data_IF_245081999998
#
_entry.id   IF_245081999998
#
_cell.length_a   1.000
_cell.length_b   1.000
_cell.length_c   1.000
_cell.angle_alpha   90.00
_cell.angle_beta   90.00
_cell.angle_gamma   90.00
#
_symmetry.space_group_name_H-M   'P 1'
#
loop_
_entity.id
_entity.type
_entity.pdbx_description
1 polymer ?
#
# COMPACT_ATOMS: atom_id res chain seq x y z
N UNK A 1 -8.40 -4.54 28.13
CA UNK A 1 -8.87 -3.45 28.07
C UNK A 1 -7.42 -2.91 27.49
N UNK A 2 -7.89 -1.59 26.18
CA UNK A 2 -6.56 -0.91 25.58
C UNK A 2 -6.05 0.36 26.88
N UNK A 3 -4.93 0.38 26.82
CA UNK A 3 -4.21 1.67 28.01
C UNK A 3 -4.05 2.95 27.12
N UNK A 4 -4.19 3.49 27.62
CA UNK A 4 -4.35 4.86 26.70
C UNK A 4 -2.63 5.85 27.28
N UNK A 5 -1.83 5.80 26.60
CA UNK A 5 -0.86 6.15 26.88
C UNK A 5 -0.29 8.03 26.52
N UNK A 6 -1.73 8.30 25.45
CA UNK A 6 -0.72 9.47 24.85
C UNK A 6 0.22 9.89 24.13
N UNK A 7 1.24 10.73 24.47
CA UNK A 7 2.47 11.07 23.54
C UNK A 7 3.62 10.51 25.05
N UNK A 8 3.31 9.51 25.57
CA UNK A 8 4.30 9.48 26.87
C UNK A 8 5.59 8.56 26.13
N UNK A 9 5.07 7.23 24.97
CA UNK A 9 6.22 7.00 24.58
C UNK A 9 5.84 6.36 22.64
N UNK A 10 6.93 5.88 22.29
CA UNK A 10 6.44 5.18 20.98
C UNK A 10 6.86 3.54 21.29
N UNK A 11 5.90 2.92 21.53
CA UNK A 11 6.32 1.39 21.39
C UNK A 11 6.40 0.37 20.16
N UNK A 12 6.49 -0.55 19.95
CA UNK A 12 6.95 -1.38 18.37
C UNK A 12 6.49 -2.95 18.97
N UNK A 13 5.56 -3.77 18.26
CA UNK A 13 5.18 -5.15 18.59
C UNK A 13 5.84 -5.53 19.44
N UNK A 14 6.23 -6.35 20.54
CA UNK A 14 6.76 -7.10 21.68
C UNK A 14 7.28 -6.50 22.74
N UNK A 15 7.38 -5.46 22.44
CA UNK A 15 7.66 -4.27 24.11
C UNK A 15 6.36 -4.38 25.08
N UNK A 16 6.76 -4.51 26.50
CA UNK A 16 6.03 -4.59 27.61
C UNK A 16 6.05 -3.71 28.39
N UNK A 17 5.13 -3.56 29.41
CA UNK A 17 5.47 -2.86 30.46
C UNK A 17 6.17 -3.50 31.38
N UNK A 18 7.01 -2.76 32.36
CA UNK A 18 7.93 -3.23 33.09
C UNK A 18 7.62 -3.77 34.82
N UNK A 19 6.49 -3.09 34.82
CA UNK A 19 5.66 -3.02 35.78
C UNK A 19 4.08 -2.91 35.65
N UNK A 20 3.10 -3.55 36.53
CA UNK A 20 1.41 -3.81 36.37
C UNK A 20 1.08 -2.06 35.89
N UNK A 21 0.16 -1.27 35.31
CA UNK A 21 -0.56 -0.55 35.02
C UNK A 21 -1.56 -0.31 35.40
N UNK A 22 -1.35 0.20 36.52
CA UNK A 22 -2.50 1.25 37.56
C UNK A 22 -3.06 2.43 36.90
N UNK A 23 -4.57 2.61 36.84
CA UNK A 23 -4.98 3.87 36.19
C UNK A 23 -6.95 3.69 36.44
N UNK A 24 -7.40 4.73 36.22
CA UNK A 24 -9.06 5.04 35.59
C UNK A 24 -9.21 4.09 34.71
N UNK A 25 -10.41 3.49 34.66
CA UNK A 25 -11.19 3.50 33.69
C UNK A 25 -11.91 4.27 33.01
N UNK A 26 -11.74 4.86 31.62
CA UNK A 26 -12.46 5.68 31.23
C UNK A 26 -13.22 5.07 29.68
N UNK A 27 -14.03 5.91 29.35
CA UNK A 27 -14.81 5.47 28.02
C UNK A 27 -14.66 7.06 27.01
N UNK A 28 -13.70 6.78 26.10
CA UNK A 28 -13.67 7.64 24.65
C UNK A 28 -13.53 6.67 23.47
N UNK A 29 -14.11 7.36 22.04
CA UNK A 29 -13.89 6.94 20.85
C UNK A 29 -14.70 6.12 21.09
N UNK A 30 -15.80 5.61 21.60
CA UNK A 30 -16.69 4.43 21.72
C UNK A 30 -15.88 3.30 22.58
N UNK A 31 -14.70 2.84 23.18
CA UNK A 31 -14.03 2.39 23.74
C UNK A 31 -13.63 2.18 25.42
N UNK A 32 -13.85 1.45 26.24
CA UNK A 32 -13.38 1.69 27.42
C UNK A 32 -11.70 1.30 27.42
N UNK A 33 -11.02 2.28 27.72
CA UNK A 33 -9.49 2.53 28.38
C UNK A 33 -9.06 3.02 29.90
N UNK A 34 -7.86 2.32 29.82
CA UNK A 34 -7.14 2.37 30.66
C UNK A 34 -6.46 3.84 30.55
N UNK A 35 -6.64 4.99 31.23
CA UNK A 35 -6.05 5.76 31.96
C UNK A 35 -4.77 5.80 32.67
N UNK A 36 -3.95 5.67 32.66
CA UNK A 36 -2.62 5.46 33.82
C UNK A 36 -2.18 6.84 34.49
N UNK A 37 -2.12 6.08 35.98
CA UNK A 37 -2.30 7.35 37.08
C UNK A 37 -0.67 7.46 37.51
N UNK A 38 0.33 6.78 36.68
CA UNK A 38 1.44 6.62 36.75
C UNK A 38 2.39 6.88 35.61
N UNK A 39 3.55 7.18 35.35
CA UNK A 39 4.13 7.21 34.76
C UNK A 39 4.65 5.89 34.04
N UNK A 40 4.59 5.23 32.50
CA UNK A 40 4.79 4.13 32.05
C UNK A 40 6.38 3.82 32.04
N UNK A 41 6.88 2.85 32.39
CA UNK A 41 8.14 2.53 31.76
C UNK A 41 7.85 1.21 30.58
N UNK A 42 8.70 1.20 29.94
CA UNK A 42 8.45 0.51 28.66
C UNK A 42 9.78 -0.40 28.38
N UNK A 43 9.93 -1.70 28.32
CA UNK A 43 10.75 -2.55 27.92
C UNK A 43 11.06 -2.88 26.24
N UNK A 44 12.12 -2.89 25.87
CA UNK A 44 11.85 -3.01 24.54
C UNK A 44 12.56 -4.75 24.24
N UNK A 45 11.17 -4.97 23.32
CA UNK A 45 10.86 -7.02 23.57
C UNK A 45 11.89 -7.31 22.31
N UNK A 46 13.18 -6.78 21.47
CA UNK A 46 13.72 -6.92 21.16
C UNK A 46 13.66 -7.47 19.53
N UNK A 47 12.12 -7.11 18.82
CA UNK A 47 12.05 -7.15 17.57
C UNK A 47 13.36 -5.87 17.22
N UNK A 48 13.54 -6.96 15.90
CA UNK A 48 14.35 -6.12 14.99
C UNK A 48 13.77 -6.86 13.69
N UNK A 49 14.30 -5.72 12.68
CA UNK A 49 13.83 -5.61 11.33
C UNK A 49 14.59 -6.64 10.73
N UNK A 50 13.98 -7.31 9.91
CA UNK A 50 14.02 -8.29 9.11
C UNK A 50 13.74 -8.49 7.90
N UNK A 51 15.21 -8.73 7.25
CA UNK A 51 15.27 -8.72 5.54
C UNK A 51 14.64 -9.75 5.02
N UNK A 52 13.83 -9.94 4.16
CA UNK A 52 13.33 -10.99 3.49
C UNK A 52 14.13 -12.30 3.33
N UNK A 53 13.78 -13.41 3.17
CA UNK A 53 15.28 -14.87 3.17
C UNK A 53 14.88 -14.99 1.62
N UNK A 54 13.95 -14.37 0.56
CA UNK A 54 13.88 -14.69 -0.59
C UNK A 54 15.67 -13.59 -1.48
N UNK A 55 15.74 -14.45 -2.03
CA UNK A 55 17.05 -13.31 -2.64
C UNK A 55 17.07 -13.45 -4.32
N UNK A 56 17.05 -12.47 -4.83
CA UNK A 56 16.90 -12.37 -6.07
C UNK A 56 17.88 -13.26 -7.49
N UNK A 57 17.24 -14.17 -8.05
CA UNK A 57 18.57 -14.87 -8.95
C UNK A 57 18.37 -15.25 -10.11
N UNK A 58 18.86 -15.23 -11.15
CA UNK A 58 19.21 -15.21 -12.63
C UNK A 58 17.47 -16.00 -13.37
N UNK A 59 17.20 -16.93 -12.80
CA UNK A 59 15.97 -17.88 -13.45
C UNK A 59 14.74 -17.71 -12.73
N UNK A 60 14.90 -16.58 -11.49
CA UNK A 60 13.59 -17.01 -10.77
C UNK A 60 13.02 -15.60 -10.86
N UNK A 61 11.86 -15.14 -11.09
CA UNK A 61 11.59 -13.94 -10.82
C UNK A 61 10.89 -13.62 -9.65
N UNK A 62 11.00 -12.19 -8.93
CA UNK A 62 10.89 -11.75 -7.77
C UNK A 62 9.87 -10.76 -7.80
N UNK A 63 8.54 -11.29 -6.55
CA UNK A 63 7.59 -9.97 -6.77
C UNK A 63 7.27 -9.78 -5.34
N UNK A 64 7.31 -8.64 -5.34
CA UNK A 64 6.71 -8.32 -3.93
C UNK A 64 5.30 -7.06 -3.70
N UNK A 65 5.04 -7.16 -2.75
CA UNK A 65 3.67 -6.39 -2.42
C UNK A 65 4.05 -5.16 -1.23
N UNK A 66 4.51 -4.05 -0.98
CA UNK A 66 4.53 -3.02 -0.07
C UNK A 66 3.05 -1.80 -0.33
N UNK A 67 2.87 -1.49 1.11
CA UNK A 67 1.47 -0.64 1.17
C UNK A 67 2.84 0.75 1.32
N UNK A 68 2.84 1.52 1.06
CA UNK A 68 3.50 3.19 1.36
C UNK A 68 2.84 4.26 1.56
N UNK A 69 1.71 3.95 2.06
CA UNK A 69 0.88 4.62 3.12
C UNK A 69 1.00 6.12 2.72
N UNK A 70 -0.39 6.89 1.68
CA UNK A 70 -0.41 7.93 0.89
C UNK A 70 1.19 8.54 0.52
N UNK A 71 1.10 7.70 -0.57
CA UNK A 71 2.87 8.23 -0.86
C UNK A 71 2.31 9.57 -2.15
N UNK A 72 2.65 10.00 -2.11
CA UNK A 72 2.62 10.97 -3.21
C UNK A 72 4.00 12.28 -3.72
N UNK A 73 4.15 12.46 -5.19
CA UNK A 73 5.08 13.15 -5.83
C UNK A 73 5.51 14.56 -4.68
N UNK A 74 4.72 15.31 -3.92
CA UNK A 74 4.75 16.29 -3.69
C UNK A 74 4.37 16.02 -2.23
N UNK A 75 4.81 16.84 -1.05
CA UNK A 75 4.47 16.45 0.03
C UNK A 75 3.40 17.64 0.91
N UNK A 76 2.49 17.20 -0.12
CA UNK A 76 0.93 18.04 0.96
C UNK A 76 0.74 17.61 2.17
N UNK A 77 0.31 18.05 2.69
CA UNK A 77 -0.29 18.17 4.44
C UNK A 77 1.15 17.06 4.79
N UNK A 78 2.12 17.04 4.32
CA UNK A 78 3.58 16.38 4.82
C UNK A 78 3.22 14.84 5.33
N UNK A 79 2.26 14.92 3.64
CA UNK A 79 1.95 13.06 4.00
C UNK A 79 3.42 12.34 3.25
N UNK A 80 4.13 12.78 2.58
CA UNK A 80 5.35 12.23 1.83
C UNK A 80 6.35 13.14 1.60
N UNK A 81 6.87 13.33 3.78
CA UNK A 81 8.56 14.08 3.54
C UNK A 81 9.31 13.10 3.17
N UNK A 82 10.79 13.70 2.58
CA UNK A 82 11.79 13.02 2.22
C UNK A 82 12.45 11.55 3.22
N UNK A 83 12.49 11.86 4.09
CA UNK A 83 12.71 10.72 5.50
C UNK A 83 11.72 9.42 5.26
N UNK A 84 10.66 10.21 4.94
CA UNK A 84 9.60 8.58 4.65
C UNK A 84 10.13 7.98 2.82
N UNK A 85 10.27 9.05 1.88
CA UNK A 85 10.85 8.44 0.82
C UNK A 85 11.74 7.70 0.39
N UNK A 86 13.33 8.25 1.31
CA UNK A 86 14.05 7.15 1.91
C UNK A 86 13.88 6.39 2.34
N UNK A 87 13.30 6.42 3.55
CA UNK A 87 12.72 4.89 4.52
C UNK A 87 12.51 3.86 3.34
N UNK A 88 11.58 4.28 2.71
CA UNK A 88 10.68 3.39 1.81
C UNK A 88 11.81 2.59 0.83
N UNK A 89 12.54 3.30 0.20
CA UNK A 89 13.32 3.24 -0.92
C UNK A 89 14.68 2.13 -0.32
N UNK A 90 15.06 2.83 0.62
CA UNK A 90 15.53 1.90 1.19
C UNK A 90 15.27 0.14 1.92
N UNK A 91 13.89 0.26 2.57
CA UNK A 91 13.72 -0.83 2.54
C UNK A 91 13.33 -1.89 1.75
N UNK A 92 12.98 -1.12 0.17
CA UNK A 92 13.41 -1.99 -1.41
C UNK A 92 14.93 -2.25 -1.77
N UNK A 93 15.89 -1.55 -1.38
CA UNK A 93 17.29 -2.26 -1.59
C UNK A 93 17.56 -3.21 -0.01
N UNK A 94 17.63 -3.12 0.66
CA UNK A 94 17.99 -3.74 1.66
C UNK A 94 17.19 -4.95 2.19
N UNK A 95 15.74 -4.37 2.75
CA UNK A 95 15.39 -5.79 3.32
C UNK A 95 14.37 -6.22 2.26
N UNK A 96 13.63 -6.02 1.04
CA UNK A 96 13.37 -7.03 0.41
C UNK A 96 14.60 -7.13 -1.11
N UNK A 97 15.33 -6.54 -1.07
CA UNK A 97 16.31 -7.11 -2.04
C UNK A 97 16.41 -6.86 -3.67
N UNK A 98 15.53 -5.65 -4.14
CA UNK A 98 15.17 -4.98 -5.08
C UNK A 98 14.79 -6.13 -6.30
N UNK A 99 13.09 -6.50 -5.65
CA UNK A 99 12.58 -7.24 -6.37
C UNK A 99 12.48 -6.78 -7.97
N UNK A 100 12.10 -8.02 -8.84
CA UNK A 100 11.70 -7.66 -10.65
C UNK A 100 10.73 -6.49 -10.26
N UNK A 101 9.53 -6.95 -9.78
CA UNK A 101 8.52 -6.48 -9.61
C UNK A 101 7.96 -6.06 -8.34
N UNK A 102 7.64 -4.76 -8.16
CA UNK A 102 7.07 -4.56 -7.07
C UNK A 102 5.38 -3.63 -6.99
N UNK A 103 4.43 -4.48 -6.35
CA UNK A 103 3.16 -4.00 -5.93
C UNK A 103 3.05 -2.86 -5.15
N UNK A 104 2.56 -1.58 -5.54
CA UNK A 104 2.79 -0.69 -4.69
C UNK A 104 0.96 -0.35 -4.23
N UNK A 105 0.98 0.13 -2.86
CA UNK A 105 -0.49 -0.31 -2.06
C UNK A 105 -0.36 1.57 -1.57
N UNK A 106 -1.88 2.37 -1.68
CA UNK A 106 -1.52 3.36 -1.46
C UNK A 106 -0.83 4.73 -1.88
N UNK A 107 -0.96 4.57 -3.51
CA UNK A 107 0.18 5.56 -4.65
C UNK A 107 -1.04 6.79 -4.59
N UNK A 108 -1.01 7.98 -4.00
CA UNK A 108 -1.64 9.35 -4.79
C UNK A 108 -1.50 9.70 -5.79
N UNK A 109 -1.90 10.48 -6.19
CA UNK A 109 -2.02 11.34 -7.64
C UNK A 109 -0.44 11.96 -7.41
N UNK A 110 -0.08 13.04 -8.21
CA UNK A 110 1.45 13.62 -8.36
C UNK A 110 1.10 14.61 -7.09
N UNK A 111 0.13 15.48 -6.53
CA UNK A 111 -0.29 16.56 -5.66
C UNK A 111 -0.48 16.00 -4.17
N UNK A 112 -1.19 14.72 -4.19
CA UNK A 112 -1.69 14.08 -3.04
C UNK A 112 -2.69 14.38 -2.58
N UNK A 113 -3.09 15.00 -1.54
CA UNK A 113 -4.67 15.59 -1.00
C UNK A 113 -5.06 16.63 -1.35
N UNK A 114 -4.69 16.93 -2.48
CA UNK A 114 -5.14 18.33 -2.65
C UNK A 114 -6.28 18.16 -3.86
N UNK A 115 -7.38 18.44 -3.34
CA UNK A 115 -8.53 18.02 -4.67
C UNK A 115 -8.71 19.15 -5.44
N UNK A 116 -8.09 19.21 -6.62
CA UNK A 116 -8.62 19.97 -7.84
C UNK A 116 -9.02 19.39 -9.15
N UNK A 117 -9.00 17.88 -9.37
CA UNK A 117 -9.16 16.80 -10.55
C UNK A 117 -7.85 16.82 -10.96
N UNK A 118 -6.74 16.61 -10.09
CA UNK A 118 -5.28 15.92 -10.71
C UNK A 118 -5.41 14.53 -10.13
N UNK A 119 -5.79 13.37 -11.49
CA UNK A 119 -5.38 12.08 -11.13
C UNK A 119 -4.30 11.11 -11.69
N UNK A 120 -3.83 12.26 -12.29
CA UNK A 120 -2.45 10.82 -12.42
C UNK A 120 -1.58 10.89 -11.30
N UNK A 121 -1.08 9.91 -11.03
CA UNK A 121 0.08 9.18 -9.99
C UNK A 121 1.70 8.93 -10.45
N UNK A 122 1.93 9.24 -11.88
CA UNK A 122 2.74 8.86 -12.46
C UNK A 122 3.80 9.33 -12.24
N UNK A 123 4.21 10.65 -11.57
CA UNK A 123 5.42 11.66 -11.17
C UNK A 123 5.50 10.91 -9.56
N UNK A 124 4.48 10.74 -8.60
CA UNK A 124 4.78 9.83 -7.64
C UNK A 124 5.16 8.73 -7.49
N UNK A 125 5.26 7.43 -8.51
CA UNK A 125 6.03 6.61 -8.80
C UNK A 125 7.01 6.52 -9.17
N UNK A 126 7.35 7.78 -10.32
CA UNK A 126 8.89 7.64 -10.57
C UNK A 126 9.62 8.68 -9.75
N UNK A 127 9.01 9.28 -8.40
CA UNK A 127 9.82 9.90 -7.07
C UNK A 127 10.71 8.57 -6.20
N UNK A 128 10.09 7.84 -5.91
CA UNK A 128 10.15 6.17 -5.46
C UNK A 128 11.06 5.62 -6.40
N UNK A 129 11.26 5.57 -7.41
CA UNK A 129 11.98 5.15 -8.85
C UNK A 129 12.80 5.85 -8.83
N UNK A 130 13.27 6.99 -8.42
CA UNK A 130 14.31 7.82 -8.85
C UNK A 130 15.14 7.66 -7.43
N UNK A 131 14.58 7.77 -6.34
CA UNK A 131 15.12 7.75 -5.35
C UNK A 131 15.86 6.36 -4.67
N UNK A 132 15.20 5.02 -5.19
CA UNK A 132 15.80 3.82 -5.63
C UNK A 132 16.59 4.16 -6.21
N UNK A 133 17.15 4.61 -7.10
CA UNK A 133 18.16 4.67 -8.12
C UNK A 133 19.41 5.28 -7.51
N UNK A 134 18.87 6.48 -6.78
CA UNK A 134 19.88 7.42 -6.33
C UNK A 134 20.54 6.58 -5.27
N UNK A 135 20.23 5.90 -4.43
CA UNK A 135 20.57 5.02 -3.54
C UNK A 135 21.42 3.98 -3.48
N UNK A 136 21.35 3.65 -4.77
CA UNK A 136 22.08 2.43 -5.30
C UNK A 136 21.41 1.49 -5.69
N UNK A 137 19.96 1.34 -5.44
CA UNK A 137 19.27 0.34 -5.59
C UNK A 137 18.71 0.24 -7.68
N UNK A 138 18.31 -0.30 -7.92
CA UNK A 138 17.69 -1.12 -9.42
C UNK A 138 16.72 0.28 -10.05
N UNK A 139 17.14 -0.27 -11.13
CA UNK A 139 16.30 0.94 -11.74
C UNK A 139 15.03 0.61 -12.12
N UNK A 140 14.06 1.22 -12.04
CA UNK A 140 12.35 0.57 -11.83
C UNK A 140 12.09 1.75 -13.09
N UNK A 141 10.82 0.81 -13.50
CA UNK A 141 9.79 1.94 -14.85
C UNK A 141 8.41 1.84 -13.63
N UNK A 142 7.63 2.93 -13.65
CA UNK A 142 6.36 2.91 -13.23
C UNK A 142 4.96 2.54 -14.44
N UNK A 143 4.06 1.54 -13.74
CA UNK A 143 2.75 1.46 -14.03
C UNK A 143 1.78 1.65 -13.52
N UNK A 144 0.80 2.28 -14.01
CA UNK A 144 -0.98 2.39 -13.22
C UNK A 144 -1.74 2.35 -14.38
N UNK A 145 -3.05 2.71 -13.70
CA UNK A 145 -4.22 3.08 -14.35
C UNK A 145 -5.05 3.81 -13.61
N UNK A 146 -4.94 5.67 -13.82
CA UNK A 146 -5.21 6.31 -13.35
C UNK A 146 -6.89 6.16 -12.78
N UNK A 147 -7.41 6.23 -11.33
CA UNK A 147 -8.92 6.66 -11.70
C UNK A 147 -9.59 7.24 -12.13
N UNK A 148 -10.80 7.61 -11.92
CA UNK A 148 -11.94 8.58 -12.36
C UNK A 148 -11.83 9.54 -10.55
N UNK A 149 -11.39 11.24 -11.17
CA UNK A 149 -11.46 11.65 -9.98
C UNK A 149 -12.16 11.54 -9.05
N UNK A 150 -12.23 11.38 -7.60
CA UNK A 150 -13.39 10.95 -6.64
C UNK A 150 -14.07 9.85 -6.36
N UNK A 151 -13.36 8.78 -6.98
CA UNK A 151 -14.78 7.91 -7.72
C UNK A 151 -14.08 6.35 -6.62
N UNK A 152 -12.69 6.23 -6.53
CA UNK A 152 -12.24 5.17 -5.48
C UNK A 152 -12.16 5.20 -4.02
N UNK A 153 -12.59 5.97 -4.00
CA UNK A 153 -12.67 6.49 -2.17
C UNK A 153 -10.87 6.46 -1.57
N UNK A 154 -11.56 6.10 -0.51
CA UNK A 154 -10.07 6.52 0.60
C UNK A 154 -9.80 7.98 0.89
N UNK A 155 -9.14 8.66 0.84
CA UNK A 155 -8.57 10.24 1.49
C UNK A 155 -9.40 10.99 0.25
N UNK A 156 -9.78 12.05 0.43
CA UNK A 156 -10.39 13.08 -0.54
C UNK A 156 -9.01 13.78 -0.85
N UNK A 157 -9.66 13.75 -2.22
CA UNK A 157 -8.77 14.65 -2.85
C UNK A 157 -7.48 13.91 -3.71
N UNK A 158 -7.13 12.44 -2.60
CA UNK A 158 -6.10 12.00 -3.41
C UNK A 158 -6.10 11.01 -4.25
N UNK A 159 -7.00 10.40 -4.82
CA UNK A 159 -6.87 9.78 -5.73
C UNK A 159 -6.44 8.18 -5.67
N UNK A 160 -6.55 7.43 -4.27
CA UNK A 160 -5.66 6.82 -4.25
C UNK A 160 -5.94 5.55 -4.87
N UNK A 161 -4.55 4.67 -5.44
CA UNK A 161 -4.72 3.79 -6.37
C UNK A 161 -3.25 2.78 -6.49
N UNK A 162 -3.62 1.82 -6.91
CA UNK A 162 -2.42 0.77 -7.09
C UNK A 162 -1.39 1.09 -8.12
N UNK A 163 -0.48 1.18 -7.90
CA UNK A 163 0.97 1.14 -8.91
C UNK A 163 1.78 -0.11 -8.68
N UNK A 164 2.68 -0.45 -10.26
CA UNK A 164 3.14 -1.33 -10.20
C UNK A 164 4.58 -0.62 -10.57
N UNK A 165 5.87 -0.72 -10.06
CA UNK A 165 7.63 -0.07 -10.41
C UNK A 165 7.92 -2.22 -10.87
N UNK A 166 8.27 -2.12 -11.95
CA UNK A 166 9.29 -3.00 -12.11
C UNK A 166 10.55 -2.62 -13.06
N UNK A 167 11.26 -3.93 -13.21
CA UNK A 167 12.56 -3.97 -13.39
C UNK A 167 13.15 -3.73 -14.96
N UNK A 168 12.81 -3.10 -15.59
CA UNK A 168 12.95 -3.04 -16.83
C UNK A 168 14.10 -3.97 -18.12
N UNK A 169 14.94 -4.18 -16.72
CA UNK A 169 16.57 -5.20 -17.09
C UNK A 169 16.14 -6.65 -16.94
N UNK A 170 15.28 -6.85 -16.80
CA UNK A 170 14.41 -8.23 -15.71
C UNK A 170 13.07 -8.69 -16.31
N UNK A 171 12.36 -7.83 -16.59
CA UNK A 171 11.15 -7.78 -17.15
C UNK A 171 10.93 -6.98 -18.15
N UNK A 172 9.90 -7.28 -19.45
CA UNK A 172 9.19 -6.50 -20.05
C UNK A 172 7.86 -6.22 -19.68
N UNK A 173 7.29 -4.87 -19.88
CA UNK A 173 6.09 -4.58 -19.66
C UNK A 173 5.88 -4.76 -21.05
N UNK A 174 4.47 -5.73 -21.46
CA UNK A 174 3.99 -6.21 -22.92
C UNK A 174 2.58 -4.82 -23.58
N UNK A 175 3.68 -4.86 -24.46
CA UNK A 175 3.55 -3.49 -25.25
C UNK A 175 1.92 -3.61 -25.91
N UNK A 176 0.81 -2.96 -25.21
CA UNK A 176 -0.47 -3.30 -25.74
C UNK A 176 -0.76 -1.44 -25.17
N UNK A 177 -1.87 -1.05 -25.70
CA UNK A 177 -2.58 0.16 -25.10
C UNK A 177 -3.13 0.05 -23.77
N UNK A 178 -3.21 0.89 -23.25
CA UNK A 178 -3.41 0.93 -21.94
C UNK A 178 -5.19 1.16 -21.61
N UNK A 179 -5.77 0.26 -20.74
CA UNK A 179 -7.43 0.52 -20.92
C UNK A 179 -7.60 1.72 -19.90
N UNK A 180 -8.45 2.45 -20.30
CA UNK A 180 -9.38 3.92 -19.07
C UNK A 180 -9.40 3.39 -17.81
N UNK A 181 -9.95 3.83 -17.08
CA UNK A 181 -10.36 4.16 -15.87
C UNK A 181 -11.42 3.17 -15.38
N UNK A 182 -12.51 3.19 -16.52
CA UNK A 182 -13.51 2.55 -16.94
C UNK A 182 -13.61 1.40 -17.38
N UNK A 183 -12.58 0.78 -18.21
CA UNK A 183 -12.89 -0.41 -19.16
C UNK A 183 -11.70 -1.58 -18.19
N UNK A 184 -12.78 -2.62 -18.41
CA UNK A 184 -12.28 -3.69 -17.44
C UNK A 184 -11.22 -4.39 -18.22
N UNK A 185 -10.52 -5.20 -17.30
CA UNK A 185 -9.47 -6.02 -17.96
C UNK A 185 -10.34 -6.72 -18.50
N UNK A 186 -9.83 -7.36 -20.02
CA UNK A 186 -10.49 -8.50 -20.86
C UNK A 186 -8.67 -9.79 -20.87
N UNK A 187 -9.24 -10.68 -21.42
CA UNK A 187 -7.74 -11.93 -21.18
C UNK A 187 -8.46 -12.36 -22.78
N UNK A 188 -7.38 -12.39 -23.89
CA UNK A 188 -7.96 -13.14 -24.84
C UNK A 188 -6.81 -14.38 -24.33
N UNK A 189 -6.90 -15.56 -24.40
CA UNK A 189 -5.92 -16.38 -24.74
C UNK A 189 -4.49 -16.93 -23.16
N UNK A 190 -5.34 -16.29 -22.22
CA UNK A 190 -4.60 -16.05 -21.23
C UNK A 190 -3.41 -14.79 -21.06
N UNK A 191 -3.50 -13.84 -22.23
CA UNK A 191 -3.12 -12.15 -22.68
C UNK A 191 -3.96 -11.61 -22.01
N UNK A 192 -3.79 -10.39 -21.41
CA UNK A 192 -4.57 -9.03 -20.98
C UNK A 192 -4.62 -8.53 -22.93
N UNK A 193 -5.92 -8.04 -23.44
CA UNK A 193 -6.14 -7.37 -24.25
C UNK A 193 -5.36 -6.00 -24.11
N UNK A 194 -5.66 -5.35 -23.60
CA UNK A 194 -4.83 -4.01 -23.01
C UNK A 194 -4.24 -4.28 -21.45
N UNK A 195 -3.19 -3.10 -21.52
CA UNK A 195 -2.53 -3.41 -20.52
C UNK A 195 -1.84 -2.34 -20.42
N UNK A 196 -1.78 -1.48 -18.93
CA UNK A 196 -2.29 -2.22 -18.03
C UNK A 196 -3.84 -1.66 -17.99
N UNK A 197 -4.62 -2.65 -17.25
CA UNK A 197 -5.50 -3.01 -16.90
C UNK A 197 -6.92 -2.89 -15.95
N UNK A 198 -8.05 -2.36 -15.10
CA UNK A 198 -8.60 -2.50 -13.94
C UNK A 198 -9.23 -3.72 -13.88
N UNK A 199 -9.16 -4.51 -12.78
CA UNK A 199 -10.69 -5.83 -12.85
C UNK A 199 -11.51 -5.40 -12.58
N UNK A 200 -12.79 -5.64 -13.12
CA UNK A 200 -13.97 -5.20 -12.85
C UNK A 200 -14.74 -3.55 -12.52
N UNK A 201 -13.85 -2.82 -13.01
CA UNK A 201 -14.06 -1.45 -12.36
C UNK A 201 -15.35 -0.63 -12.50
N UNK A 202 -16.42 -1.43 -12.70
CA UNK A 202 -17.63 -0.86 -13.07
C UNK A 202 -18.74 -1.81 -12.11
N UNK A 203 -18.02 -3.14 -11.35
CA UNK A 203 -18.94 -3.32 -10.53
C UNK A 203 -19.11 -2.91 -9.49
N UNK A 204 -20.44 -3.30 -8.77
CA UNK A 204 -21.04 -2.14 -8.14
C UNK A 204 -19.91 -2.99 -6.48
N UNK A 205 -19.78 -4.01 -6.14
CA UNK A 205 -18.50 -4.33 -5.25
C UNK A 205 -17.07 -3.86 -5.01
N UNK A 206 -17.01 -2.97 -5.97
CA UNK A 206 -15.83 -1.64 -5.90
C UNK A 206 -16.20 -0.73 -5.77
N UNK A 207 -17.62 -0.21 -5.56
CA UNK A 207 -18.24 1.07 -5.24
C UNK A 207 -17.31 1.56 -4.24
N UNK A 208 -16.70 2.90 -4.00
CA UNK A 208 -16.25 3.68 -3.41
C UNK A 208 -14.89 3.05 -2.69
N UNK A 209 -14.35 1.99 -3.54
CA UNK A 209 -12.96 1.43 -3.23
C UNK A 209 -12.11 1.22 -3.74
N UNK A 210 -10.65 0.93 -3.91
CA UNK A 210 -10.23 0.59 -4.81
C UNK A 210 -9.83 -0.33 -6.07
N UNK A 211 -9.70 -0.21 -7.21
CA UNK A 211 -10.24 -0.82 -8.31
C UNK A 211 -8.44 -2.05 -7.67
N UNK A 212 -9.04 -3.31 -8.70
CA UNK A 212 -7.50 -4.22 -8.36
C UNK A 212 -6.94 -3.90 -9.84
N UNK A 213 -5.55 -3.64 -9.95
CA UNK A 213 -4.67 -3.63 -10.96
C UNK A 213 -4.21 -4.66 -11.59
N UNK A 214 -4.05 -5.34 -12.94
CA UNK A 214 -4.06 -6.24 -13.45
C UNK A 214 -3.35 -5.47 -14.63
N UNK A 215 -1.61 -6.25 -14.71
CA UNK A 215 -0.49 -5.90 -15.18
C UNK A 215 -0.13 -7.12 -15.87
N UNK A 216 0.36 -6.88 -16.92
CA UNK A 216 0.69 -8.43 -18.03
C UNK A 216 2.63 -7.92 -18.71
N UNK A 217 3.48 -8.72 -17.58
CA UNK A 217 4.78 -8.83 -18.16
C UNK A 217 5.26 -10.11 -19.05
N UNK A 218 6.28 -9.51 -19.67
CA UNK A 218 7.13 -11.06 -20.32
C UNK A 218 8.81 -11.10 -18.84
N UNK A 219 8.46 -12.29 -18.81
CA UNK A 219 10.16 -12.82 -18.48
C UNK A 219 10.79 -13.79 -18.63
N UNK A 220 11.33 -13.70 -19.39
CA UNK A 220 12.59 -14.92 -19.82
C UNK A 220 11.74 -15.61 -20.82
N UNK A 221 10.75 -14.58 -21.99
CA UNK A 221 10.07 -14.97 -23.00
C UNK A 221 9.04 -15.82 -22.74
N UNK A 222 8.34 -15.84 -20.99
CA UNK A 222 7.13 -16.59 -20.62
C UNK A 222 6.06 -15.18 -19.86
N UNK A 223 5.06 -15.02 -20.49
CA UNK A 223 4.02 -13.73 -20.51
C UNK A 223 3.94 -14.23 -18.59
N UNK A 224 3.47 -13.13 -18.10
CA UNK A 224 3.21 -13.25 -16.67
C UNK A 224 2.06 -12.48 -16.18
N UNK A 225 1.01 -12.59 -15.51
CA UNK A 225 0.51 -11.78 -15.28
C UNK A 225 0.07 -11.42 -13.71
N UNK A 226 0.57 -10.15 -13.41
CA UNK A 226 0.37 -9.73 -11.96
C UNK A 226 -0.64 -8.77 -11.39
N UNK A 227 -2.04 -9.37 -10.75
CA UNK A 227 -2.61 -8.39 -10.16
C UNK A 227 -2.38 -7.89 -8.60
N UNK A 228 -2.43 -6.78 -8.73
CA UNK A 228 -2.11 -5.72 -7.08
C UNK A 228 -3.59 -5.91 -6.67
N UNK A 229 -3.86 -6.05 -5.43
CA UNK A 229 -5.20 -5.29 -4.64
C UNK A 229 -4.79 -4.89 -3.52
N UNK A 230 -6.04 -3.35 -3.34
CA UNK A 230 -5.84 -2.51 -1.77
C UNK A 230 -7.39 -3.55 -1.56
N UNK A 231 -7.17 -4.33 -0.59
CA UNK A 231 -8.80 -4.59 0.03
C UNK A 231 -9.26 -3.57 0.90
N UNK A 232 -10.73 -3.58 1.26
CA UNK A 232 -11.22 -2.40 2.10
C UNK A 232 -10.63 -2.79 3.03
N UNK A 233 -10.38 -1.17 4.00
CA UNK A 233 -9.84 -1.12 5.25
C UNK A 233 -11.30 -1.55 6.07
N UNK A 234 -10.97 -2.42 7.35
CA UNK A 234 -12.07 -2.68 8.47
C UNK A 234 -12.08 -1.40 9.32
N UNK A 235 -11.64 -0.38 9.69
CA UNK A 235 -12.06 0.80 9.98
C UNK A 235 -13.20 1.21 9.74
N UNK A 236 -14.57 0.95 11.22
CA UNK A 236 -16.12 1.53 10.81
C UNK A 236 -16.71 0.03 10.80
N UNK A 237 -15.58 -1.20 10.49
CA UNK A 237 -16.42 -2.26 10.31
C UNK A 237 -16.77 -2.72 12.18
N UNK A 238 -18.12 -4.06 12.04
CA UNK A 238 -18.63 -4.17 13.38
C UNK A 238 -17.60 -5.30 13.81
N UNK A 239 -17.49 -5.28 15.13
CA UNK A 239 -16.98 -6.00 15.74
C UNK A 239 -16.97 -7.65 15.44
N UNK A 240 -15.70 -8.26 14.96
CA UNK A 240 -15.64 -9.82 14.83
C UNK A 240 -16.22 -10.26 15.82
N UNK A 241 -15.99 -9.97 17.43
CA UNK A 241 -16.25 -10.44 18.78
C UNK A 241 -17.51 -10.50 19.25
N UNK A 242 -18.00 -11.65 19.95
CA UNK A 242 -19.23 -11.42 20.38
C UNK A 242 -19.98 -12.56 20.13
N UNK A 243 -21.11 -12.91 20.93
CA UNK A 243 -22.13 -13.75 20.55
C UNK A 243 -23.18 -13.67 19.38
N UNK A 244 -23.23 -12.01 18.94
CA UNK A 244 -24.02 -11.75 17.73
C UNK A 244 -23.25 -11.27 17.04
N UNK A 245 -23.65 -11.61 15.78
CA UNK A 245 -22.40 -11.21 14.39
C UNK A 245 -23.81 -9.84 13.71
N UNK A 246 -23.56 -8.85 13.89
CA UNK A 246 -24.77 -8.44 12.92
C UNK A 246 -25.08 -8.71 11.57
N UNK A 247 -26.47 -8.82 11.50
CA UNK A 247 -27.03 -9.26 10.08
C UNK A 247 -27.00 -8.78 9.13
N UNK A 248 -25.77 -7.50 8.94
CA UNK A 248 -25.92 -6.69 7.71
C UNK A 248 -24.72 -7.57 6.69
N UNK A 249 -24.56 -8.33 5.65
CA UNK A 249 -23.94 -8.44 4.87
C UNK A 249 -22.91 -7.39 4.05
N UNK A 250 -21.78 -7.65 4.66
CA UNK A 250 -20.46 -7.10 4.41
C UNK A 250 -20.64 -7.42 3.05
N UNK A 251 -20.61 -6.81 2.43
CA UNK A 251 -20.00 -6.67 0.48
C UNK A 251 -18.53 -6.62 0.78
N UNK A 252 -17.97 -7.34 0.34
CA UNK A 252 -16.60 -8.07 0.39
C UNK A 252 -16.05 -6.68 -0.78
#
# INVERSE_FOLDING_TARGET
IPVYVGNQFVAKAKDYFTEDVTGVVTYRNSFYKLEPTQQLMVQDGGLQRQAAQTQPSEDKLTIASYNIENFSANNAKNETPEDKVTLIANSFIHEIHNPDIITLIEVQDNNGSVDDGTTSGVESGRKLANRIKELGGKSYEYTEVAPVDGADGGKPGSNIRLGILYNPERVSLAKKEAATSNEAAQFDKGHLVKNPARIAPNDPSFDHTRKSLAVEFEFKGQPVVVIANHLKSKIGDDAIYGASQPAVEHTL
#
